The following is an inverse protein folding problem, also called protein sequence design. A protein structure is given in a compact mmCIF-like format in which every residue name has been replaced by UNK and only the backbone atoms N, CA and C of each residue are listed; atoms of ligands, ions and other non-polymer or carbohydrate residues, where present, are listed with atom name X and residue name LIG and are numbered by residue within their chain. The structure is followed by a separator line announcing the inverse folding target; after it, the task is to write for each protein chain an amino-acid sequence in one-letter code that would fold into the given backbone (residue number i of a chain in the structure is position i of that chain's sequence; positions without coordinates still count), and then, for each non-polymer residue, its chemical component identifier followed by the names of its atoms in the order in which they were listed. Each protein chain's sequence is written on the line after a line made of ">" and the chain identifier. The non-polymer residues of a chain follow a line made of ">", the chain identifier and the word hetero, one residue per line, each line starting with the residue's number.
data_IF_956789905471
#
_entry.id   IF_956789905471
#
_cell.length_a   1.000
_cell.length_b   1.000
_cell.length_c   1.000
_cell.angle_alpha   90.00
_cell.angle_beta   90.00
_cell.angle_gamma   90.00
#
_symmetry.space_group_name_H-M   'P 1'
#
loop_
_entity.id
_entity.type
_entity.pdbx_description
1 polymer ?
#
# COMPACT_ATOMS: atom_id res chain seq x y z
N UNK A 1 5.58 42.10 -19.07
CA UNK A 1 6.17 41.15 -18.41
C UNK A 1 7.01 42.21 -17.13
N UNK A 2 7.42 42.80 -17.23
CA UNK A 2 8.06 43.85 -16.39
C UNK A 2 7.95 43.99 -14.85
N UNK A 3 6.74 43.93 -14.31
CA UNK A 3 5.84 44.53 -13.23
C UNK A 3 5.22 43.10 -13.03
N UNK A 4 4.84 41.90 -13.85
CA UNK A 4 4.09 40.55 -13.48
C UNK A 4 4.70 39.96 -12.40
N UNK A 5 4.23 39.35 -11.26
CA UNK A 5 5.27 38.48 -10.71
C UNK A 5 4.60 37.16 -11.31
N UNK A 6 5.61 36.03 -10.61
CA UNK A 6 5.82 34.59 -10.80
C UNK A 6 4.24 34.36 -10.66
N UNK A 7 3.65 34.34 -9.58
CA UNK A 7 2.07 33.88 -9.16
C UNK A 7 0.93 34.26 -9.86
N UNK A 8 1.41 35.03 -10.49
CA UNK A 8 0.25 36.34 -11.44
C UNK A 8 0.50 35.59 -13.30
N UNK A 9 1.46 35.51 -13.64
CA UNK A 9 2.07 34.59 -14.68
C UNK A 9 1.62 33.47 -14.80
N UNK A 10 2.14 32.43 -13.66
CA UNK A 10 1.29 31.18 -13.45
C UNK A 10 -0.04 31.22 -13.37
N UNK A 11 -0.79 32.20 -12.68
CA UNK A 11 -2.29 31.73 -12.44
C UNK A 11 -2.86 32.62 -14.05
N UNK A 12 -2.01 33.67 -14.83
CA UNK A 12 -2.81 33.77 -16.24
C UNK A 12 -2.41 32.64 -17.39
N UNK A 13 -1.24 31.77 -16.90
CA UNK A 13 -1.03 30.59 -17.51
C UNK A 13 -1.61 29.31 -17.52
N UNK A 14 -2.53 29.28 -16.01
CA UNK A 14 -3.51 28.35 -15.24
C UNK A 14 -4.74 28.43 -16.36
N UNK A 15 -5.08 29.98 -16.37
CA UNK A 15 -6.75 30.15 -17.35
C UNK A 15 -6.64 30.04 -18.22
N UNK A 16 -5.42 30.50 -18.48
CA UNK A 16 -5.39 30.05 -20.16
C UNK A 16 -5.36 28.50 -21.10
N UNK A 17 -4.84 27.69 -20.14
CA UNK A 17 -5.21 25.92 -20.45
C UNK A 17 -5.81 25.41 -19.74
N UNK A 18 -6.94 26.19 -18.90
CA UNK A 18 -7.74 25.45 -18.27
C UNK A 18 -8.29 24.44 -18.44
N UNK A 19 -8.95 24.47 -19.92
CA UNK A 19 -9.28 22.78 -20.84
C UNK A 19 -8.11 21.62 -21.07
N UNK A 20 -6.97 22.07 -21.14
CA UNK A 20 -5.85 20.83 -21.57
C UNK A 20 -5.45 20.44 -20.33
N UNK A 21 -5.20 19.27 -20.55
CA UNK A 21 -3.92 18.22 -19.39
C UNK A 21 -3.10 19.15 -19.18
N UNK A 22 -2.88 18.70 -17.76
CA UNK A 22 -1.88 20.01 -16.94
C UNK A 22 -0.79 19.24 -17.15
N UNK A 23 -0.38 18.11 -17.57
CA UNK A 23 0.94 17.59 -17.98
C UNK A 23 1.57 17.74 -19.29
N UNK A 24 0.56 17.71 -20.20
CA UNK A 24 0.69 17.77 -21.82
C UNK A 24 0.77 19.48 -22.38
N UNK A 25 -0.09 20.43 -21.03
CA UNK A 25 0.60 21.76 -20.95
C UNK A 25 2.02 21.93 -20.59
N UNK A 26 1.85 21.81 -19.77
CA UNK A 26 3.89 21.43 -18.94
C UNK A 26 4.73 21.28 -19.99
N UNK A 27 4.76 19.70 -20.73
CA UNK A 27 5.65 19.34 -21.68
C UNK A 27 5.89 20.62 -23.10
N UNK A 28 4.74 21.54 -23.20
CA UNK A 28 4.23 22.33 -24.12
C UNK A 28 5.62 23.52 -23.62
N UNK A 29 5.39 24.22 -22.30
CA UNK A 29 6.33 24.91 -22.21
C UNK A 29 7.39 24.63 -21.84
N UNK A 30 8.03 23.40 -21.28
CA UNK A 30 9.15 22.82 -21.64
C UNK A 30 10.09 22.57 -23.30
N UNK A 31 9.21 22.78 -24.10
CA UNK A 31 9.47 22.54 -25.59
C UNK A 31 10.00 24.26 -25.83
N UNK A 32 8.92 25.45 -25.22
CA UNK A 32 9.05 26.98 -25.02
C UNK A 32 10.68 26.98 -24.41
N UNK A 33 11.01 26.74 -23.58
CA UNK A 33 12.50 26.94 -22.67
C UNK A 33 13.35 26.36 -23.42
N UNK A 34 13.24 25.04 -24.12
CA UNK A 34 14.55 24.57 -25.21
C UNK A 34 14.32 25.91 -26.12
N UNK A 35 13.76 26.46 -26.58
CA UNK A 35 13.95 27.31 -28.15
C UNK A 35 13.95 28.92 -27.96
N UNK A 36 13.77 29.23 -26.41
CA UNK A 36 13.99 30.73 -25.94
C UNK A 36 15.51 30.96 -25.01
N UNK A 37 15.62 32.07 -25.44
CA UNK A 37 16.92 32.58 -24.94
C UNK A 37 16.67 33.84 -24.35
N UNK A 38 15.62 34.27 -23.97
CA UNK A 38 15.19 34.48 -22.91
C UNK A 38 15.10 34.73 -21.41
N UNK A 39 16.19 35.32 -20.71
CA UNK A 39 16.32 34.68 -18.93
C UNK A 39 15.18 34.90 -18.45
N UNK A 40 14.17 35.74 -18.57
CA UNK A 40 13.35 36.36 -18.28
C UNK A 40 12.12 35.76 -17.97
N UNK A 41 11.74 34.86 -19.34
CA UNK A 41 11.19 33.86 -19.96
C UNK A 41 11.40 32.27 -19.52
N UNK A 42 12.76 32.18 -19.50
CA UNK A 42 13.24 31.31 -19.01
C UNK A 42 13.02 30.87 -17.18
N UNK A 43 13.28 31.69 -16.65
CA UNK A 43 12.52 31.93 -15.12
C UNK A 43 11.33 31.72 -14.79
N UNK A 44 10.57 32.17 -16.03
CA UNK A 44 9.37 32.07 -15.42
C UNK A 44 8.73 30.57 -16.08
N UNK A 45 9.05 30.22 -17.24
CA UNK A 45 8.91 28.76 -17.08
C UNK A 45 9.52 28.09 -16.05
N UNK A 46 10.84 27.78 -15.56
CA UNK A 46 10.66 27.14 -14.62
C UNK A 46 10.01 26.87 -13.12
N UNK A 47 9.75 28.15 -12.63
CA UNK A 47 8.71 28.68 -11.38
C UNK A 47 7.47 28.04 -12.45
N UNK A 48 6.79 28.03 -13.49
CA UNK A 48 5.29 27.33 -13.33
C UNK A 48 5.70 25.89 -13.43
N UNK A 49 6.62 25.35 -14.23
CA UNK A 49 7.07 23.82 -14.02
C UNK A 49 7.40 23.71 -12.37
N UNK A 50 8.01 23.88 -11.85
CA UNK A 50 7.89 23.87 -10.28
C UNK A 50 6.53 23.96 -9.46
N UNK A 51 6.14 24.79 -9.45
CA UNK A 51 5.11 25.51 -8.62
C UNK A 51 3.42 24.67 -9.01
N UNK A 52 3.38 24.42 -10.32
CA UNK A 52 2.08 23.38 -10.89
C UNK A 52 2.31 22.15 -10.22
N UNK A 53 3.53 21.99 -9.99
CA UNK A 53 3.20 20.12 -9.08
C UNK A 53 3.94 20.48 -7.54
N UNK A 54 3.83 21.82 -6.84
CA UNK A 54 4.13 21.92 -5.75
C UNK A 54 3.21 21.68 -3.93
N UNK A 55 2.10 21.14 -4.66
CA UNK A 55 1.33 20.10 -3.75
C UNK A 55 2.30 18.58 -3.49
N UNK A 56 2.73 18.40 -4.31
CA UNK A 56 3.58 17.10 -4.64
C UNK A 56 4.81 16.81 -3.73
N UNK A 57 5.73 15.93 -3.08
CA UNK A 57 7.10 15.73 -2.98
C UNK A 57 7.79 16.13 -4.01
N UNK A 58 8.80 16.84 -4.06
CA UNK A 58 9.77 17.31 -5.16
C UNK A 58 10.18 16.18 -5.83
N UNK A 59 10.24 14.92 -5.03
CA UNK A 59 10.88 14.07 -6.19
C UNK A 59 9.77 13.15 -6.74
N UNK A 60 8.56 13.67 -6.50
CA UNK A 60 7.22 12.82 -7.42
C UNK A 60 6.96 14.26 -9.15
N UNK A 61 7.95 15.01 -8.55
CA UNK A 61 7.78 16.47 -10.00
C UNK A 61 8.20 15.97 -11.53
N UNK A 62 7.40 15.49 -12.29
CA UNK A 62 7.72 15.13 -13.87
C UNK A 62 8.60 15.86 -14.14
N UNK A 63 9.20 17.06 -14.12
CA UNK A 63 10.28 17.77 -14.33
C UNK A 63 11.49 17.75 -13.52
N UNK A 64 11.68 16.95 -12.56
CA UNK A 64 12.65 16.83 -11.68
C UNK A 64 14.36 16.82 -12.31
N UNK A 65 14.04 15.37 -13.11
CA UNK A 65 15.15 15.59 -14.39
C UNK A 65 15.72 16.59 -14.33
N UNK A 66 15.10 17.14 -15.61
CA UNK A 66 15.16 18.36 -16.22
C UNK A 66 16.10 19.67 -15.09
N UNK A 67 15.13 19.75 -14.21
CA UNK A 67 15.84 20.91 -13.41
C UNK A 67 17.44 20.18 -12.76
N UNK A 68 17.92 18.81 -12.74
CA UNK A 68 18.89 18.28 -11.98
C UNK A 68 20.19 18.28 -13.35
N UNK A 69 19.19 18.06 -14.35
CA UNK A 69 20.29 18.20 -15.63
C UNK A 69 20.58 19.86 -15.91
N UNK A 70 19.82 20.90 -15.52
CA UNK A 70 19.73 22.46 -16.11
C UNK A 70 21.10 22.66 -14.91
N UNK A 71 21.17 22.00 -14.05
CA UNK A 71 22.26 22.35 -13.12
C UNK A 71 23.81 22.03 -13.64
N UNK A 72 23.89 21.58 -14.78
CA UNK A 72 25.56 21.49 -15.40
C UNK A 72 25.35 22.43 -16.17
N UNK A 73 24.24 23.03 -16.88
CA UNK A 73 24.40 23.82 -18.14
C UNK A 73 23.92 25.22 -18.12
N UNK A 74 23.55 25.63 -16.85
CA UNK A 74 22.76 27.36 -16.96
C UNK A 74 23.79 28.06 -16.55
N UNK A 75 22.81 29.45 -16.86
CA UNK A 75 23.74 30.36 -16.18
C UNK A 75 23.70 30.56 -14.36
N UNK A 76 24.40 31.64 -14.33
CA UNK A 76 24.75 31.56 -12.38
C UNK A 76 23.19 31.85 -12.24
N UNK A 77 22.18 32.85 -12.88
CA UNK A 77 20.86 33.03 -12.15
C UNK A 77 20.24 32.08 -12.69
N UNK A 78 20.28 31.57 -13.26
CA UNK A 78 19.08 29.79 -13.64
C UNK A 78 19.64 28.68 -12.59
N UNK A 79 21.15 28.76 -12.20
CA UNK A 79 21.83 27.85 -11.64
C UNK A 79 21.19 28.46 -10.17
N UNK A 80 21.14 29.08 -9.50
CA UNK A 80 21.00 29.88 -8.63
C UNK A 80 19.32 29.60 -8.35
N UNK A 81 18.38 29.60 -9.37
CA UNK A 81 17.03 29.44 -8.81
C UNK A 81 16.49 28.38 -8.71
N UNK A 82 17.74 27.14 -9.85
CA UNK A 82 17.43 25.91 -9.44
C UNK A 82 17.84 25.46 -8.47
N UNK A 83 18.78 26.42 -7.60
CA UNK A 83 18.94 25.39 -6.19
C UNK A 83 17.76 25.93 -5.22
N UNK A 84 17.25 26.98 -5.57
CA UNK A 84 15.76 27.34 -4.99
C UNK A 84 15.35 26.48 -5.38
N UNK A 85 14.91 25.76 -6.13
CA UNK A 85 13.44 25.18 -6.44
C UNK A 85 13.91 23.50 -5.35
N UNK A 86 15.27 23.26 -5.69
CA UNK A 86 15.72 22.06 -5.01
C UNK A 86 15.98 22.30 -3.68
N UNK A 87 16.21 23.16 -2.84
CA UNK A 87 16.22 22.95 -1.68
C UNK A 87 14.39 23.29 -1.09
N UNK A 88 13.41 24.00 -1.73
CA UNK A 88 12.40 24.53 -1.52
C UNK A 88 12.49 25.91 -1.10
N UNK A 89 12.96 26.41 -1.23
CA UNK A 89 13.10 28.01 -0.81
C UNK A 89 12.69 29.05 -1.98
N UNK A 90 12.08 28.53 -3.02
CA UNK A 90 11.83 28.98 -4.36
C UNK A 90 9.98 29.72 -4.27
N UNK A 91 9.14 29.20 -2.96
CA UNK A 91 8.40 29.91 -3.01
C UNK A 91 8.27 31.46 -2.50
N UNK A 92 9.49 31.72 -1.63
CA UNK A 92 9.64 33.47 -0.75
C UNK A 92 10.31 34.27 -2.29
N UNK A 93 10.26 33.64 -3.19
CA UNK A 93 10.16 34.49 -4.78
C UNK A 93 9.34 34.61 -5.32
N UNK A 94 8.06 34.00 -5.07
CA UNK A 94 6.80 33.73 -5.89
C UNK A 94 5.98 35.37 -5.80
N UNK A 95 6.62 36.27 -5.53
CA UNK A 95 5.78 37.60 -5.45
C UNK A 95 6.53 38.53 -6.15
N UNK A 96 7.82 38.18 -6.47
CA UNK A 96 9.01 38.77 -7.71
C UNK A 96 8.06 38.48 -9.26
N UNK A 97 8.79 39.39 -9.89
CA UNK A 97 8.81 39.42 -11.65
C UNK A 97 9.78 38.96 -11.62
N UNK A 98 9.72 38.40 -12.88
CA UNK A 98 11.04 37.45 -13.46
C UNK A 98 12.32 38.51 -14.04
N UNK A 99 11.91 39.99 -14.27
CA UNK A 99 12.71 40.76 -14.46
C UNK A 99 13.33 41.48 -13.23
N UNK A 100 12.62 41.73 -12.48
CA UNK A 100 13.38 42.34 -10.80
C UNK A 100 14.33 41.03 -10.36
N UNK A 101 14.48 40.07 -10.63
CA UNK A 101 15.17 38.76 -10.39
C UNK A 101 16.31 38.75 -10.96
N UNK A 102 16.22 39.48 -12.42
CA UNK A 102 17.26 39.12 -13.54
C UNK A 102 18.30 40.44 -13.62
N UNK A 103 17.67 41.38 -12.80
CA UNK A 103 18.17 42.87 -12.85
C UNK A 103 18.92 43.03 -11.15
N UNK A 104 18.18 43.16 -10.35
CA UNK A 104 18.01 42.93 -9.17
C UNK A 104 18.15 41.75 -7.97
N UNK A 105 19.14 40.59 -8.53
CA UNK A 105 18.81 39.60 -7.91
C UNK A 105 18.70 39.38 -6.18
N UNK A 106 17.74 39.45 -5.45
CA UNK A 106 16.64 39.54 -4.48
C UNK A 106 16.75 37.82 -4.82
N UNK A 107 17.88 37.14 -4.33
CA UNK A 107 17.65 35.42 -4.74
C UNK A 107 17.52 34.91 -2.90
N UNK A 108 17.15 33.81 -2.60
CA UNK A 108 17.52 33.57 -1.09
C UNK A 108 19.23 32.93 -0.82
N UNK A 109 19.36 32.68 0.16
CA UNK A 109 20.66 31.64 0.29
C UNK A 109 20.77 30.55 -0.04
N UNK A 110 21.29 29.73 -0.89
CA UNK A 110 21.60 28.14 -0.94
C UNK A 110 22.49 27.25 -0.33
N UNK A 111 22.16 26.68 0.18
CA UNK A 111 22.86 25.58 0.93
C UNK A 111 24.21 24.70 -0.19
N UNK A 112 23.51 24.56 -0.98
CA UNK A 112 23.93 23.56 -2.15
C UNK A 112 24.92 22.14 -1.86
N UNK A 113 23.91 21.73 -0.89
CA UNK A 113 23.71 20.69 -0.40
C UNK A 113 23.73 19.06 -1.41
N UNK A 114 25.31 19.11 -1.96
CA UNK A 114 25.75 18.00 -2.76
C UNK A 114 24.91 16.26 -2.03
N UNK A 115 24.72 16.55 -1.07
CA UNK A 115 24.00 14.81 -0.46
C UNK A 115 22.66 15.03 -1.01
N UNK A 116 22.04 15.76 -0.52
CA UNK A 116 20.31 15.70 -1.00
C UNK A 116 20.63 15.71 -2.64
N UNK A 117 21.36 16.30 -3.95
CA UNK A 117 20.70 15.98 -5.12
C UNK A 117 21.58 14.84 -5.62
N UNK A 118 22.47 14.34 -4.97
CA UNK A 118 22.76 13.23 -5.26
C UNK A 118 21.86 11.85 -5.01
N UNK A 119 21.24 12.30 -4.04
CA UNK A 119 20.04 11.30 -3.63
C UNK A 119 18.74 11.85 -4.43
N UNK A 120 18.75 12.78 -4.83
CA UNK A 120 17.41 13.36 -5.96
C UNK A 120 17.65 12.74 -7.51
N UNK A 121 19.00 12.91 -7.98
CA UNK A 121 19.67 12.54 -8.87
C UNK A 121 19.34 10.88 -8.91
N UNK A 122 19.78 9.85 -7.99
CA UNK A 122 19.45 8.69 -7.86
C UNK A 122 17.77 7.91 -8.09
N UNK A 123 16.80 8.83 -7.27
CA UNK A 123 15.60 8.43 -7.18
C UNK A 123 15.20 9.06 -8.72
N UNK A 124 15.50 10.00 -9.36
CA UNK A 124 15.57 10.53 -11.04
C UNK A 124 16.16 9.30 -11.62
N UNK A 125 16.64 8.71 -11.77
CA UNK A 125 17.62 7.79 -12.78
C UNK A 125 16.54 6.26 -12.26
N UNK A 126 16.41 6.30 -11.42
CA UNK A 126 15.46 4.95 -11.47
C UNK A 126 14.18 5.37 -11.65
N UNK A 127 13.45 6.62 -11.82
CA UNK A 127 12.00 6.88 -12.69
C UNK A 127 11.94 7.03 -13.78
N UNK A 128 13.20 7.19 -14.96
CA UNK A 128 13.32 7.33 -16.31
C UNK A 128 13.99 5.85 -16.58
N UNK A 129 14.75 5.28 -15.76
CA UNK A 129 14.19 3.72 -16.39
C UNK A 129 13.05 2.95 -16.35
N UNK A 130 12.41 3.81 -15.63
CA UNK A 130 10.99 2.93 -15.07
C UNK A 130 9.96 3.67 -15.09
N UNK A 131 8.98 4.16 -15.83
CA UNK A 131 7.96 5.36 -15.23
C UNK A 131 6.78 4.58 -14.32
N UNK A 132 6.72 3.22 -14.14
CA UNK A 132 6.16 2.59 -13.12
C UNK A 132 6.80 2.16 -11.88
N UNK A 133 8.20 2.53 -12.24
CA UNK A 133 8.33 2.17 -10.63
C UNK A 133 7.80 2.36 -9.32
N UNK A 134 7.31 1.45 -8.47
CA UNK A 134 6.60 2.38 -7.38
C UNK A 134 7.75 2.88 -6.55
N UNK A 135 8.16 3.91 -5.74
CA UNK A 135 8.91 4.17 -4.79
C UNK A 135 8.32 3.73 -3.19
N UNK A 136 8.95 2.40 -3.01
CA UNK A 136 8.72 2.05 -2.22
C UNK A 136 9.61 2.76 -0.60
N UNK A 137 9.30 3.13 0.49
CA UNK A 137 9.02 3.59 1.74
C UNK A 137 9.91 2.18 1.99
N UNK A 138 11.35 2.68 2.51
CA UNK A 138 12.62 2.12 2.83
C UNK A 138 12.15 1.73 4.72
N UNK A 139 11.02 2.92 5.22
CA UNK A 139 10.72 2.59 6.21
C UNK A 139 9.64 1.94 6.41
N UNK A 140 8.66 1.36 5.72
CA UNK A 140 7.79 0.54 5.49
C UNK A 140 8.09 -0.65 4.90
N UNK A 141 9.10 -1.26 4.05
CA UNK A 141 10.04 -2.53 4.14
C UNK A 141 10.24 -2.62 5.56
N UNK A 142 11.04 -1.96 6.10
CA UNK A 142 11.64 -2.46 7.71
C UNK A 142 10.46 -2.49 8.73
N UNK A 143 9.30 -2.06 8.64
CA UNK A 143 8.13 -2.38 9.55
C UNK A 143 8.04 -3.96 9.16
N UNK A 144 7.28 -4.41 8.13
CA UNK A 144 7.03 -5.21 7.45
C UNK A 144 7.78 -6.35 7.61
N UNK A 145 9.18 -6.38 8.08
CA UNK A 145 10.38 -7.41 8.08
C UNK A 145 10.08 -7.59 10.10
N UNK A 146 9.91 -6.65 10.54
CA UNK A 146 9.67 -6.61 11.77
C UNK A 146 8.21 -7.05 12.45
N UNK A 147 7.02 -6.89 11.47
CA UNK A 147 6.11 -7.26 11.80
C UNK A 147 5.87 -8.81 12.05
N UNK A 148 6.89 -9.97 11.84
CA UNK A 148 6.17 -10.95 12.13
C UNK A 148 7.69 -11.04 13.33
N UNK A 149 8.41 -10.44 13.84
CA UNK A 149 8.94 -10.85 15.03
C UNK A 149 8.16 -9.82 16.87
N UNK A 150 7.44 -8.70 15.97
CA UNK A 150 7.07 -7.87 17.51
C UNK A 150 5.56 -7.16 17.21
N UNK A 151 4.67 -6.64 17.96
CA UNK A 151 3.53 -6.29 17.83
C UNK A 151 3.95 -4.80 17.86
N UNK A 152 3.16 -4.20 16.39
CA UNK A 152 3.14 -3.15 15.56
C UNK A 152 2.76 -2.01 16.36
N UNK A 153 3.19 -0.82 16.98
CA UNK A 153 2.40 0.54 17.75
C UNK A 153 1.20 0.94 16.52
N UNK A 154 0.06 1.52 17.25
CA UNK A 154 -0.22 2.51 16.83
C UNK A 154 -0.22 3.26 15.16
N UNK A 155 0.51 4.25 15.78
CA UNK A 155 1.54 4.95 14.59
C UNK A 155 1.87 4.02 13.85
N UNK A 156 2.44 2.94 14.12
CA UNK A 156 2.95 2.08 12.53
C UNK A 156 2.15 1.73 11.84
N UNK A 157 0.98 0.94 12.20
CA UNK A 157 -0.01 0.44 11.87
C UNK A 157 -0.91 1.68 10.76
N UNK A 158 -0.96 2.91 11.70
CA UNK A 158 -1.29 3.80 10.60
C UNK A 158 -0.33 4.18 9.80
N UNK A 159 0.83 4.09 9.40
CA UNK A 159 1.77 4.10 8.73
C UNK A 159 1.22 3.00 7.28
N UNK A 160 1.13 1.90 7.87
CA UNK A 160 0.93 0.97 6.52
C UNK A 160 0.07 1.05 6.21
N UNK A 161 -1.14 1.52 7.07
CA UNK A 161 -2.56 1.75 6.13
C UNK A 161 -2.39 2.90 5.07
N UNK A 162 -1.39 3.79 5.58
CA UNK A 162 -1.54 4.82 4.12
C UNK A 162 -1.14 4.51 3.08
N UNK A 163 -0.09 3.57 2.69
CA UNK A 163 0.63 2.70 2.05
C UNK A 163 -0.38 1.60 1.56
N UNK A 164 0.17 1.93 0.01
CA UNK A 164 -0.31 0.42 -0.79
C UNK A 164 0.81 -0.86 -1.23
N UNK A 165 0.21 -1.88 0.00
CA UNK A 165 1.22 -2.63 0.05
C UNK A 165 1.05 -4.18 -0.65
N UNK A 166 0.35 -3.95 -2.02
CA UNK A 166 0.59 -4.41 -3.68
C UNK A 166 1.57 -4.21 -3.98
N UNK A 167 2.24 -2.56 -3.57
CA UNK A 167 3.19 -2.37 -4.75
C UNK A 167 4.43 -3.22 -3.70
N UNK A 168 4.50 -3.71 -2.44
CA UNK A 168 6.09 -4.18 -1.82
C UNK A 168 6.26 -5.16 -2.52
N UNK A 169 7.40 -5.82 -2.33
CA UNK A 169 7.72 -7.65 -2.53
C UNK A 169 7.66 -8.00 -1.66
N UNK A 170 6.30 -8.40 -0.87
CA UNK A 170 5.71 -8.99 0.09
C UNK A 170 6.39 -10.65 0.23
N UNK A 171 6.15 -11.21 -0.90
CA UNK A 171 7.14 -12.37 -0.55
C UNK A 171 8.59 -12.65 -0.50
N UNK A 172 9.63 -11.35 -0.50
CA UNK A 172 10.71 -11.50 -0.51
C UNK A 172 10.82 -10.80 1.07
N UNK A 173 9.98 -10.31 1.58
CA UNK A 173 9.80 -9.92 2.90
C UNK A 173 9.27 -10.13 4.12
N UNK A 174 8.21 -11.17 3.81
CA UNK A 174 7.99 -11.99 4.54
C UNK A 174 7.84 -13.77 4.40
N UNK A 175 8.39 -14.33 5.03
CA UNK A 175 9.00 -16.02 4.35
C UNK A 175 7.91 -16.60 4.65
N UNK A 176 7.87 -18.06 4.36
CA UNK A 176 6.56 -18.63 4.75
C UNK A 176 6.23 -18.92 6.17
N UNK A 177 7.29 -19.48 7.16
CA UNK A 177 7.34 -19.61 8.20
C UNK A 177 7.27 -18.43 8.97
N UNK A 178 7.15 -17.31 8.49
CA UNK A 178 6.86 -16.14 9.52
C UNK A 178 5.36 -15.72 9.53
N UNK A 179 4.96 -16.41 8.67
CA UNK A 179 3.71 -15.97 8.30
C UNK A 179 2.57 -16.29 9.43
N UNK A 180 2.88 -17.51 10.28
CA UNK A 180 2.13 -17.67 11.57
C UNK A 180 2.57 -16.55 12.27
N UNK A 181 3.21 -16.42 12.58
CA UNK A 181 3.61 -15.87 13.60
C UNK A 181 3.37 -14.08 13.41
N UNK A 182 3.31 -13.68 11.83
CA UNK A 182 2.92 -12.12 11.65
C UNK A 182 1.03 -12.21 11.88
N UNK A 183 -0.02 -13.06 11.66
CA UNK A 183 -1.15 -13.31 12.20
C UNK A 183 -1.56 -13.36 13.43
N UNK A 184 -0.97 -13.93 14.41
CA UNK A 184 -0.86 -13.98 15.53
C UNK A 184 -0.62 -12.73 16.53
N UNK A 185 0.79 -11.68 15.76
CA UNK A 185 1.20 -10.56 16.34
C UNK A 185 0.30 -9.48 15.91
N UNK A 186 0.42 -9.32 14.60
CA UNK A 186 -0.11 -8.39 13.78
C UNK A 186 -1.45 -8.78 13.07
N UNK A 187 -2.55 -9.16 13.59
CA UNK A 187 -4.21 -9.57 12.90
C UNK A 187 -4.49 -8.51 12.07
N UNK A 188 -4.29 -6.95 12.38
CA UNK A 188 -4.95 -6.14 11.22
C UNK A 188 -3.76 -6.16 9.87
N UNK A 189 -2.79 -6.50 10.35
CA UNK A 189 -1.75 -6.20 8.83
C UNK A 189 -1.80 -7.23 8.06
N UNK A 190 -1.99 -8.33 8.44
CA UNK A 190 -2.37 -9.87 8.13
C UNK A 190 -4.00 -9.72 7.31
N UNK A 191 -4.74 -9.30 7.46
CA UNK A 191 -5.91 -9.23 6.97
C UNK A 191 -5.33 -8.57 5.39
N UNK A 192 -4.48 -7.75 5.11
CA UNK A 192 -4.28 -7.23 4.19
C UNK A 192 -2.95 -7.73 3.10
N UNK A 193 -2.10 -8.29 3.84
CA UNK A 193 -0.76 -8.95 3.45
C UNK A 193 -1.26 -10.45 3.11
N UNK A 194 -2.24 -11.02 3.70
CA UNK A 194 -2.28 -12.75 3.77
C UNK A 194 -2.53 -12.99 2.15
N UNK A 195 -3.83 -11.92 2.08
CA UNK A 195 -4.58 -12.12 0.72
C UNK A 195 -3.67 -11.83 -0.58
N UNK A 196 -2.80 -11.07 -0.46
CA UNK A 196 -1.75 -10.19 -1.53
C UNK A 196 -0.39 -11.92 -1.44
N UNK A 197 -0.40 -12.19 -0.56
CA UNK A 197 0.86 -13.65 -0.48
C UNK A 197 0.44 -15.02 -0.94
N UNK A 198 -1.18 -14.98 -0.64
CA UNK A 198 -1.26 -15.90 -1.41
C UNK A 198 -2.25 -15.92 -2.71
N UNK A 199 -2.01 -14.49 -3.51
CA UNK A 199 -1.68 -14.49 -5.09
C UNK A 199 -0.33 -14.83 -5.96
N UNK A 200 0.87 -14.93 -5.10
CA UNK A 200 2.21 -14.83 -5.15
C UNK A 200 2.56 -15.75 -5.83
N UNK A 201 3.40 -16.40 -6.36
CA UNK A 201 4.13 -17.71 -7.08
C UNK A 201 4.21 -18.47 -5.86
N UNK A 202 4.67 -17.98 -4.83
CA UNK A 202 4.78 -19.33 -3.68
C UNK A 202 3.63 -19.22 -2.73
N UNK A 203 2.48 -19.53 -3.52
CA UNK A 203 1.25 -19.61 -2.54
C UNK A 203 1.13 -20.97 -1.75
N UNK A 204 1.63 -21.84 -2.74
CA UNK A 204 1.30 -23.43 -1.48
C UNK A 204 2.61 -23.39 -0.66
N UNK A 205 3.54 -22.76 -0.52
CA UNK A 205 4.62 -23.04 0.67
C UNK A 205 4.40 -22.22 1.94
N UNK A 206 3.28 -20.82 1.63
CA UNK A 206 2.37 -20.07 2.48
C UNK A 206 1.03 -21.02 3.37
N UNK A 207 0.85 -21.60 2.37
CA UNK A 207 -0.45 -22.83 3.01
C UNK A 207 0.01 -23.55 3.32
N UNK A 208 0.92 -24.28 3.15
CA UNK A 208 1.93 -25.38 4.09
C UNK A 208 2.19 -24.50 5.29
N UNK A 209 2.92 -23.57 5.06
CA UNK A 209 2.84 -23.16 6.78
C UNK A 209 1.80 -22.95 7.82
N UNK A 210 0.25 -22.34 6.85
CA UNK A 210 -0.47 -22.05 8.41
C UNK A 210 -1.34 -23.33 8.22
N UNK A 211 -0.89 -24.67 7.37
CA UNK A 211 -1.74 -25.70 7.84
C UNK A 211 -0.79 -26.38 9.15
N UNK A 212 0.93 -26.22 8.67
CA UNK A 212 1.90 -26.67 9.82
C UNK A 212 1.85 -25.91 11.36
N UNK A 213 1.16 -24.73 11.04
CA UNK A 213 0.97 -23.94 12.48
C UNK A 213 0.11 -24.49 13.70
N UNK A 214 0.08 -24.52 14.63
CA UNK A 214 -1.48 -24.52 15.64
C UNK A 214 -2.70 -23.49 14.56
N UNK A 215 -3.35 -23.81 15.15
CA UNK A 215 -5.05 -23.29 14.60
C UNK A 215 -5.21 -21.89 16.25
N UNK A 216 -5.23 -21.16 16.14
CA UNK A 216 -5.08 -19.82 16.76
C UNK A 216 -6.47 -19.21 16.26
N UNK A 217 -7.42 -18.43 16.87
CA UNK A 217 -8.07 -17.51 17.30
C UNK A 217 -8.22 -16.51 15.79
N UNK A 218 -6.74 -16.00 15.90
CA UNK A 218 -6.27 -15.02 14.77
C UNK A 218 -6.56 -15.32 13.12
N UNK A 219 -6.02 -16.95 12.86
CA UNK A 219 -5.85 -17.78 11.92
C UNK A 219 -7.26 -17.83 11.43
N UNK A 220 -8.10 -18.45 12.40
CA UNK A 220 -9.41 -18.65 12.05
C UNK A 220 -9.89 -17.60 11.35
N UNK A 221 -9.56 -16.17 12.27
CA UNK A 221 -10.48 -15.29 11.43
C UNK A 221 -9.99 -14.64 9.87
N UNK A 222 -8.52 -14.82 10.04
CA UNK A 222 -7.81 -14.12 8.74
C UNK A 222 -8.16 -15.27 7.46
N UNK A 223 -8.46 -16.49 8.10
CA UNK A 223 -8.60 -17.74 6.55
C UNK A 223 -10.11 -16.95 6.58
N UNK A 224 -11.29 -17.19 7.54
CA UNK A 224 -12.65 -16.36 7.13
C UNK A 224 -12.20 -14.97 5.77
N UNK A 225 -11.42 -14.35 6.59
CA UNK A 225 -11.44 -12.93 5.46
C UNK A 225 -11.15 -13.61 4.21
N UNK A 226 -9.84 -14.48 3.94
CA UNK A 226 -9.81 -14.41 2.67
C UNK A 226 -10.42 -15.71 2.36
N UNK A 227 -11.44 -16.35 2.66
CA UNK A 227 -12.72 -17.07 2.08
C UNK A 227 -12.92 -16.87 1.64
N UNK A 228 -14.10 -15.97 2.53
CA UNK A 228 -15.45 -15.30 2.50
C UNK A 228 -15.21 -13.88 2.12
N UNK A 229 -14.56 -13.32 2.13
CA UNK A 229 -14.44 -11.60 1.98
C UNK A 229 -13.81 -11.41 1.01
N UNK A 230 -12.53 -12.03 0.92
CA UNK A 230 -11.61 -11.78 -0.90
C UNK A 230 -11.45 -13.12 -1.39
N UNK A 231 -12.74 -13.40 -1.47
CA UNK A 231 -13.26 -14.79 -2.20
C UNK A 231 -12.03 -15.32 -2.90
N UNK A 232 -11.06 -15.84 -1.97
CA UNK A 232 -10.00 -16.54 -2.72
C UNK A 232 -10.10 -18.12 -3.23
N UNK A 233 -9.75 -18.48 -4.52
CA UNK A 233 -9.60 -19.78 -4.76
C UNK A 233 -8.71 -20.58 -4.33
N UNK A 234 -8.85 -21.15 -3.28
CA UNK A 234 -8.39 -22.21 -2.73
C UNK A 234 -9.01 -23.65 -2.89
N UNK A 235 -7.67 -24.79 -2.74
CA UNK A 235 -7.94 -25.55 -3.14
C UNK A 235 -9.14 -26.83 -2.09
N UNK A 236 -10.18 -27.56 -2.72
CA UNK A 236 -10.74 -28.25 -1.55
C UNK A 236 -10.29 -29.35 -0.78
N UNK A 237 -9.07 -30.06 -0.96
CA UNK A 237 -8.24 -29.77 0.20
C UNK A 237 -7.62 -29.47 1.27
N UNK A 238 -7.41 -28.38 0.45
CA UNK A 238 -6.55 -27.16 1.75
C UNK A 238 -7.62 -27.33 2.47
N UNK A 239 -8.51 -26.82 2.24
CA UNK A 239 -10.15 -26.13 3.42
C UNK A 239 -10.61 -27.01 4.03
N UNK A 240 -10.70 -28.75 3.12
CA UNK A 240 -10.79 -29.58 4.19
C UNK A 240 -9.93 -30.04 5.31
N UNK A 241 -8.69 -29.73 4.63
CA UNK A 241 -7.31 -30.01 5.69
C UNK A 241 -7.65 -28.84 7.04
N UNK A 242 -7.90 -27.52 6.47
CA UNK A 242 -7.70 -26.55 7.70
C UNK A 242 -9.32 -26.85 8.63
N UNK A 243 -10.12 -27.31 8.38
CA UNK A 243 -11.44 -27.40 8.96
C UNK A 243 -10.94 -28.26 9.73
N UNK A 244 -10.81 -29.88 9.41
CA UNK A 244 -10.43 -31.14 10.40
C UNK A 244 -9.27 -30.43 11.40
N UNK A 245 -8.66 -29.81 11.28
CA UNK A 245 -7.55 -29.36 11.93
C UNK A 245 -7.81 -27.94 13.56
N UNK A 246 -8.56 -27.45 12.37
CA UNK A 246 -9.73 -26.61 13.17
C UNK A 246 -10.50 -27.32 14.62
N UNK A 247 -11.09 -28.27 14.11
CA UNK A 247 -11.92 -29.59 15.06
C UNK A 247 -11.35 -29.92 15.78
N UNK A 248 -10.19 -30.66 15.37
CA UNK A 248 -9.52 -31.31 16.26
C UNK A 248 -8.21 -30.12 17.37
N UNK A 249 -7.94 -28.86 16.94
CA UNK A 249 -7.61 -27.78 17.72
C UNK A 249 -8.41 -27.51 19.06
N UNK A 250 -9.88 -27.75 19.04
CA UNK A 250 -10.64 -27.45 19.72
C UNK A 250 -10.52 -28.78 21.01
N UNK A 251 -10.26 -29.98 20.62
CA UNK A 251 -10.42 -31.17 21.54
C UNK A 251 -9.33 -31.04 22.10
N UNK A 252 -8.00 -30.39 21.49
CA UNK A 252 -6.62 -30.55 21.87
C UNK A 252 -6.50 -29.29 23.45
N UNK A 253 -8.15 -28.23 23.67
CA UNK A 253 -7.61 -27.81 24.63
C UNK A 253 -8.22 -28.06 25.41
N UNK A 254 -7.92 -27.84 27.12
CA UNK A 254 -8.50 -27.97 28.45
C UNK A 254 -9.59 -26.82 28.45
N UNK A 255 -10.55 -28.31 29.14
CA UNK A 255 -12.15 -27.35 29.28
C UNK A 255 -12.43 -26.19 30.13
N UNK A 256 -13.29 -25.21 29.15
CA UNK A 256 -12.94 -23.86 29.34
C UNK A 256 -13.06 -22.33 29.31
N UNK A 257 -13.29 -21.55 29.50
CA UNK A 257 -13.82 -20.42 28.64
C UNK A 257 -12.87 -20.26 27.10
N UNK A 258 -11.52 -20.87 27.51
CA UNK A 258 -11.01 -20.48 26.00
C UNK A 258 -11.38 -21.48 24.75
N UNK A 259 -11.68 -22.51 25.58
CA UNK A 259 -12.15 -23.85 24.62
C UNK A 259 -13.58 -23.38 23.82
N UNK A 260 -14.38 -22.94 24.80
CA UNK A 260 -16.00 -22.53 24.10
C UNK A 260 -16.06 -21.32 23.64
N UNK A 261 -14.64 -20.28 23.61
CA UNK A 261 -14.52 -19.16 22.81
C UNK A 261 -13.93 -19.98 21.23
N UNK A 262 -13.19 -20.53 21.02
CA UNK A 262 -12.76 -21.06 19.80
C UNK A 262 -13.89 -21.85 19.23
N UNK A 263 -13.94 -22.92 20.25
CA UNK A 263 -15.33 -23.53 19.44
C UNK A 263 -16.58 -22.69 18.87
N UNK A 264 -16.71 -21.59 19.72
CA UNK A 264 -17.94 -20.66 19.17
C UNK A 264 -17.45 -20.37 17.75
N UNK A 265 -16.00 -19.87 17.85
CA UNK A 265 -15.31 -19.33 16.38
C UNK A 265 -15.47 -20.00 15.21
N UNK A 266 -14.98 -21.75 15.15
CA UNK A 266 -14.96 -22.99 14.12
C UNK A 266 -16.43 -23.34 14.20
N UNK A 267 -17.14 -23.19 14.77
CA UNK A 267 -18.85 -23.13 14.29
C UNK A 267 -19.29 -22.23 13.44
N UNK A 268 -19.25 -20.78 14.02
CA UNK A 268 -19.76 -19.89 12.83
C UNK A 268 -18.77 -19.74 11.96
N UNK A 269 -17.65 -20.02 11.57
CA UNK A 269 -16.65 -20.23 10.40
C UNK A 269 -17.40 -20.69 9.64
N UNK A 270 -17.51 -22.55 10.06
CA UNK A 270 -17.98 -23.64 9.67
C UNK A 270 -19.48 -23.00 8.86
N UNK A 271 -20.06 -22.52 9.30
CA UNK A 271 -21.84 -22.13 9.28
C UNK A 271 -21.64 -21.08 7.68
N UNK A 272 -20.15 -20.05 7.86
CA UNK A 272 -20.40 -18.99 7.22
C UNK A 272 -20.22 -19.78 5.71
N UNK A 273 -18.65 -20.75 5.97
CA UNK A 273 -18.47 -21.55 4.78
C UNK A 273 -19.75 -22.06 4.09
N UNK A 274 -20.71 -22.77 4.75
CA UNK A 274 -21.67 -23.51 4.09
C UNK A 274 -22.82 -22.38 3.75
N UNK A 275 -22.95 -21.22 4.37
CA UNK A 275 -23.70 -20.20 4.23
C UNK A 275 -23.38 -19.79 2.59
N UNK A 276 -22.17 -19.48 2.35
CA UNK A 276 -21.38 -18.94 1.69
C UNK A 276 -21.70 -19.65 -0.01
N UNK A 277 -21.92 -21.02 0.81
CA UNK A 277 -21.79 -22.06 -0.46
C UNK A 277 -19.98 -22.29 -0.90
N UNK A 278 -19.41 -22.17 0.07
CA UNK A 278 -17.92 -21.85 -0.38
C UNK A 278 -17.30 -23.77 -0.28
N UNK A 279 -18.57 -24.46 0.98
CA UNK A 279 -18.62 -26.00 1.26
C UNK A 279 -20.19 -26.54 1.01
N UNK A 280 -19.77 -27.28 0.77
CA UNK A 280 -21.15 -28.14 0.78
C UNK A 280 -21.31 -29.29 1.70
N UNK A 281 -22.52 -29.00 2.19
CA UNK A 281 -22.69 -29.96 3.93
C UNK A 281 -22.82 -31.48 3.48
N UNK A 282 -22.73 -32.12 2.15
CA UNK A 282 -22.46 -33.30 1.53
C UNK A 282 -21.74 -34.06 2.06
N UNK A 283 -20.16 -33.48 2.14
CA UNK A 283 -18.73 -33.58 1.92
C UNK A 283 -18.31 -33.72 3.25
N UNK A 284 -19.10 -32.91 4.42
CA UNK A 284 -18.52 -32.36 5.87
C UNK A 284 -19.60 -32.74 7.12
N UNK A 285 -20.94 -33.74 6.34
CA UNK A 285 -22.02 -33.86 7.80
C UNK A 285 -21.48 -34.76 8.67
N UNK A 286 -20.79 -35.67 8.18
CA UNK A 286 -20.17 -36.55 9.47
C UNK A 286 -19.11 -36.00 10.18
N UNK A 287 -18.07 -35.03 9.76
CA UNK A 287 -17.17 -34.17 10.73
C UNK A 287 -17.60 -32.81 11.22
N UNK A 288 -18.71 -32.28 10.68
CA UNK A 288 -19.76 -31.29 11.10
C UNK A 288 -21.06 -31.95 12.08
N UNK A 289 -21.25 -32.83 12.15
CA UNK A 289 -22.49 -33.76 13.22
C UNK A 289 -21.75 -34.55 13.94
N UNK A 290 -20.63 -34.53 14.11
CA UNK A 290 -19.81 -35.09 15.25
C UNK A 290 -18.81 -34.12 16.11
N UNK A 291 -18.41 -32.94 15.17
CA UNK A 291 -18.46 -31.57 16.14
C UNK A 291 -19.14 -31.04 17.27
N UNK A 292 -20.52 -31.19 16.36
CA UNK A 292 -21.26 -30.60 16.90
C UNK A 292 -21.96 -31.43 17.95
N UNK A 293 -21.78 -32.59 18.00
CA UNK A 293 -22.39 -33.59 19.37
C UNK A 293 -21.28 -33.69 20.11
N UNK A 294 -20.15 -33.31 20.42
CA UNK A 294 -18.91 -32.95 20.87
C UNK A 294 -19.04 -31.80 21.65
N UNK A 295 -19.72 -31.08 21.10
CA UNK A 295 -19.43 -29.52 21.40
C UNK A 295 -21.06 -29.13 22.00
N UNK A 296 -22.36 -29.28 22.01
CA UNK A 296 -23.32 -29.53 22.11
C UNK A 296 -24.00 -28.64 23.08
N UNK A 297 -23.35 -28.47 24.22
CA UNK A 297 -23.52 -27.46 25.31
C UNK A 297 -22.69 -26.64 25.16
N UNK A 298 -22.21 -25.79 23.58
CA UNK A 298 -22.17 -24.86 23.73
C UNK A 298 -23.08 -23.52 22.57
N UNK A 299 -23.37 -23.03 23.48
CA UNK A 299 -24.76 -21.98 22.88
C UNK A 299 -24.79 -21.81 21.19
N UNK A 300 -23.06 -21.90 20.53
CA UNK A 300 -23.20 -21.31 19.26
C UNK A 300 -23.04 -22.50 18.00
N UNK A 301 -23.05 -23.94 18.98
CA UNK A 301 -22.81 -24.98 17.67
C UNK A 301 -24.45 -25.05 17.66
N UNK A 302 -25.67 -25.08 18.65
CA UNK A 302 -26.86 -25.42 18.00
C UNK A 302 -27.59 -25.05 16.82
N UNK A 303 -27.17 -23.82 16.13
CA UNK A 303 -27.28 -23.28 15.25
C UNK A 303 -26.69 -24.09 14.14
N UNK A 304 -25.17 -24.58 14.26
CA UNK A 304 -24.57 -25.26 12.93
C UNK A 304 -25.14 -26.73 13.53
N UNK A 305 -25.48 -27.21 14.20
CA UNK A 305 -26.20 -28.55 14.32
C UNK A 305 -27.74 -28.31 13.31
N UNK A 306 -28.01 -27.19 13.72
CA UNK A 306 -29.55 -27.30 12.87
C UNK A 306 -30.04 -27.01 11.61
N UNK A 307 -28.64 -26.32 11.24
CA UNK A 307 -28.51 -26.16 9.45
C UNK A 307 -27.82 -27.32 8.73
N UNK A 308 -27.15 -28.02 9.49
CA UNK A 308 -26.82 -29.72 9.20
C UNK A 308 -27.84 -30.43 9.01
N UNK A 309 -28.83 -30.36 10.17
CA UNK A 309 -29.93 -31.18 10.33
C UNK A 309 -31.26 -30.81 9.24
N UNK A 310 -31.31 -29.80 9.19
CA UNK A 310 -32.36 -29.43 7.85
C UNK A 310 -31.56 -29.84 6.41
N UNK A 311 -30.24 -29.54 6.01
CA UNK A 311 -30.25 -30.20 5.12
C UNK A 311 -30.38 -31.57 4.84
N UNK A 312 -29.54 -32.22 5.70
CA UNK A 312 -29.74 -33.80 6.03
C UNK A 312 -31.52 -34.35 5.36
N UNK A 313 -32.37 -33.55 5.63
CA UNK A 313 -33.44 -34.16 5.87
C UNK A 313 -34.30 -33.83 4.29
N UNK A 314 -33.69 -32.40 3.67
CA UNK A 314 -34.02 -32.06 2.29
C UNK A 314 -33.30 -33.43 1.15
N UNK A 315 -32.06 -33.77 1.44
CA UNK A 315 -31.61 -34.87 0.72
C UNK A 315 -32.12 -36.29 1.05
N UNK A 316 -33.17 -36.60 1.88
CA UNK A 316 -33.81 -37.88 2.15
C UNK A 316 -35.48 -37.77 1.32
N UNK A 317 -35.72 -36.54 0.84
CA UNK A 317 -37.22 -36.63 0.59
C UNK A 317 -37.20 -36.12 -1.50
#
# INVERSE_FOLDING_TARGET
>A
MENTSFIEITNQYRQQKRHQNMFMSNCSLFLTFEHTTEQTTRLAILFILYHQYAALPLEQNPFLDFFLDLLSHSTSIEQHFIYCILEGSISNIAHYSPFEICNEPILPPIRKDVKRINTLRQKVTKLIDDPYTVILDDHIIELLSIASNRLLALSENEALRKENLSNYPLSDIILPHQLPQLVNLNQFLAFDTVPLLLQSKNKDDYLDAILSSPVTSQSIEIMYHVLVHQKASLSSEFIHHYISNSIRSCDQLEEGPKQDKQVKQVARFIQSLLEQGIIHMADYFVEVQAFCVSFMRIKGVAQLFRLASNEARQWNT
#
